data_IF_611032858003
#
_entry.id   IF_611032858003
#
_cell.length_a   1.000
_cell.length_b   1.000
_cell.length_c   1.000
_cell.angle_alpha   90.00
_cell.angle_beta   90.00
_cell.angle_gamma   90.00
#
_symmetry.space_group_name_H-M   'P 1'
#
loop_
_entity.id
_entity.type
_entity.pdbx_description
1 polymer ?
#
# COMPACT_ATOMS: atom_id res chain seq x y z
N UNK A 1 -21.31 -15.47 -2.82
CA UNK A 1 -21.26 -17.47 -3.55
C UNK A 1 -20.51 -16.95 -5.52
N UNK A 2 -20.10 -16.08 -5.59
CA UNK A 2 -19.43 -16.24 -6.55
C UNK A 2 -17.88 -17.10 -6.74
N UNK A 3 -16.72 -16.61 -5.92
CA UNK A 3 -15.65 -17.39 -5.59
C UNK A 3 -15.81 -18.96 -4.84
N UNK A 4 -16.73 -19.71 -4.68
CA UNK A 4 -17.06 -21.22 -4.47
C UNK A 4 -17.28 -21.78 -6.25
N UNK A 5 -16.93 -21.12 -7.16
CA UNK A 5 -17.64 -21.93 -8.33
C UNK A 5 -16.28 -21.82 -9.42
N UNK A 6 -15.19 -21.52 -8.99
CA UNK A 6 -14.32 -21.80 -10.06
C UNK A 6 -13.49 -22.78 -9.79
N UNK A 7 -13.09 -23.69 -8.61
CA UNK A 7 -12.16 -24.42 -8.03
C UNK A 7 -10.17 -23.90 -8.27
N UNK A 8 -10.53 -22.72 -8.09
CA UNK A 8 -9.46 -22.23 -8.28
C UNK A 8 -8.51 -22.56 -6.92
N UNK A 9 -7.87 -22.65 -5.84
CA UNK A 9 -7.24 -22.56 -4.74
C UNK A 9 -7.43 -21.19 -4.22
N UNK A 10 -8.33 -21.11 -2.86
CA UNK A 10 -8.06 -19.94 -1.84
C UNK A 10 -6.84 -18.83 -2.12
N UNK A 11 -6.02 -19.33 -1.84
CA UNK A 11 -4.90 -18.57 -2.32
C UNK A 11 -4.38 -17.66 -3.41
N UNK A 12 -4.64 -18.63 -4.18
CA UNK A 12 -4.65 -17.92 -5.76
C UNK A 12 -5.55 -16.74 -5.54
N UNK A 13 -7.24 -16.73 -5.09
CA UNK A 13 -7.76 -15.75 -5.25
C UNK A 13 -7.03 -14.52 -4.73
N UNK A 14 -6.92 -14.35 -2.81
CA UNK A 14 -6.17 -13.99 -2.36
C UNK A 14 -4.72 -13.13 -2.75
N UNK A 15 -4.17 -13.97 -3.14
CA UNK A 15 -2.75 -13.39 -4.43
C UNK A 15 -3.42 -12.66 -5.48
N UNK A 16 -4.76 -12.94 -6.38
CA UNK A 16 -4.81 -12.39 -7.56
C UNK A 16 -5.24 -11.02 -6.44
N UNK A 17 -6.83 -11.11 -6.11
CA UNK A 17 -6.90 -9.52 -5.43
C UNK A 17 -5.42 -9.16 -4.63
N UNK A 18 -4.36 -9.17 -3.77
CA UNK A 18 -3.24 -8.48 -3.59
C UNK A 18 -2.44 -8.16 -4.50
N UNK A 19 -2.73 -8.67 -5.77
CA UNK A 19 -1.99 -8.01 -6.52
C UNK A 19 -2.45 -7.21 -7.79
N UNK A 20 -3.84 -7.22 -7.45
CA UNK A 20 -5.07 -6.24 -8.06
C UNK A 20 -4.40 -4.72 -7.27
N UNK A 21 -4.20 -4.80 -6.20
CA UNK A 21 -3.72 -3.65 -5.35
C UNK A 21 -2.55 -3.06 -5.00
N UNK A 22 -1.52 -4.15 -4.92
CA UNK A 22 -0.10 -3.80 -5.41
C UNK A 22 0.06 -2.83 -6.63
N UNK A 23 -0.28 -2.49 -7.94
CA UNK A 23 0.31 -1.93 -8.65
C UNK A 23 -0.59 -0.66 -8.27
N UNK A 24 -2.49 -0.43 -7.93
CA UNK A 24 -2.54 1.10 -7.90
C UNK A 24 -1.38 1.59 -6.36
N UNK A 25 -0.97 0.91 -6.08
CA UNK A 25 -0.79 1.37 -4.42
C UNK A 25 1.38 1.73 -4.60
N UNK A 26 1.56 0.95 -5.43
CA UNK A 26 3.22 1.59 -5.36
C UNK A 26 2.93 3.01 -6.79
N UNK A 27 2.09 2.82 -7.63
CA UNK A 27 1.66 4.21 -8.59
C UNK A 27 1.96 5.13 -7.58
N UNK A 28 0.26 5.45 -6.89
CA UNK A 28 -0.02 6.65 -5.92
C UNK A 28 1.57 6.74 -5.31
N UNK A 29 2.08 6.22 -4.47
CA UNK A 29 3.20 6.26 -3.77
C UNK A 29 4.41 6.84 -4.23
N UNK A 30 4.51 6.24 -5.56
CA UNK A 30 5.67 6.70 -6.20
C UNK A 30 4.97 8.25 -6.91
N UNK A 31 4.07 8.46 -7.74
CA UNK A 31 3.74 9.86 -7.65
C UNK A 31 4.22 11.03 -6.72
N UNK A 32 3.67 10.45 -5.56
CA UNK A 32 3.76 11.52 -4.11
C UNK A 32 5.10 11.70 -3.95
N UNK A 33 5.90 10.69 -3.70
CA UNK A 33 7.69 10.71 -3.44
C UNK A 33 8.19 11.39 -4.44
N UNK A 34 7.87 11.29 -6.06
CA UNK A 34 8.37 12.25 -7.05
C UNK A 34 7.80 13.69 -7.27
N UNK A 35 6.59 14.12 -6.80
CA UNK A 35 6.58 14.87 -6.59
C UNK A 35 7.07 16.09 -5.69
N UNK A 36 7.00 15.20 -4.16
CA UNK A 36 7.59 16.07 -3.30
C UNK A 36 9.47 16.15 -3.60
N UNK A 37 9.95 15.58 -4.26
CA UNK A 37 11.36 15.21 -4.27
C UNK A 37 11.97 16.44 -4.77
N UNK A 38 11.17 17.23 -5.24
CA UNK A 38 12.15 18.65 -5.82
C UNK A 38 12.24 19.18 -4.83
N UNK A 39 11.39 19.54 -3.82
CA UNK A 39 11.14 20.23 -2.25
C UNK A 39 12.57 19.67 -1.44
N UNK A 40 13.03 18.34 -1.76
CA UNK A 40 13.73 17.61 -1.06
C UNK A 40 15.02 18.21 -0.93
N UNK A 41 15.21 19.02 -2.38
CA UNK A 41 16.48 19.75 -2.94
C UNK A 41 17.23 20.82 -2.56
N UNK A 42 16.46 20.93 -1.60
CA UNK A 42 15.96 22.29 -1.17
C UNK A 42 16.61 23.92 -1.80
N UNK A 43 15.95 23.96 -3.02
CA UNK A 43 15.99 25.42 -3.70
C UNK A 43 15.08 26.18 -3.61
N UNK A 44 15.48 27.35 -3.01
CA UNK A 44 14.72 28.84 -2.53
C UNK A 44 14.65 29.20 -1.00
N UNK A 45 14.51 30.29 -1.03
CA UNK A 45 14.19 31.17 0.27
C UNK A 45 13.44 30.68 1.17
N UNK A 46 12.81 29.23 1.27
CA UNK A 46 11.80 28.43 2.00
C UNK A 46 12.11 26.97 1.87
N UNK A 47 13.57 26.66 1.59
CA UNK A 47 14.03 25.55 2.00
C UNK A 47 14.51 24.71 3.05
N UNK A 48 15.13 25.58 3.88
CA UNK A 48 15.54 25.31 5.11
C UNK A 48 14.06 24.46 5.53
N UNK A 49 13.18 24.99 5.69
CA UNK A 49 11.98 24.12 6.45
C UNK A 49 11.48 23.33 5.70
N UNK A 50 11.26 23.64 4.40
CA UNK A 50 10.36 22.56 3.29
C UNK A 50 10.94 21.32 3.03
N UNK A 51 12.33 21.47 3.31
CA UNK A 51 13.08 20.34 2.90
C UNK A 51 13.28 19.20 3.98
N UNK A 52 12.86 19.63 5.38
CA UNK A 52 13.12 18.17 6.34
C UNK A 52 11.21 17.83 6.30
N UNK A 53 10.09 18.94 6.21
CA UNK A 53 8.90 18.56 6.16
C UNK A 53 8.62 17.69 4.77
N UNK A 54 9.38 17.66 3.85
CA UNK A 54 9.40 16.93 2.39
C UNK A 54 9.72 15.24 2.94
N UNK A 55 11.00 15.54 3.34
CA UNK A 55 11.81 13.93 4.11
C UNK A 55 10.72 13.70 4.67
N UNK A 56 10.10 13.90 6.08
CA UNK A 56 9.54 13.25 6.62
C UNK A 56 8.11 12.95 6.11
N UNK A 57 7.73 13.18 5.38
CA UNK A 57 6.19 12.99 4.57
C UNK A 57 6.78 11.76 3.41
N UNK A 58 7.85 12.00 2.85
CA UNK A 58 8.45 10.43 1.99
C UNK A 58 8.47 9.59 3.03
N UNK A 59 8.71 9.82 4.38
CA UNK A 59 9.35 8.68 4.92
C UNK A 59 8.09 7.89 5.33
N UNK A 60 7.21 8.53 6.23
CA UNK A 60 5.87 8.47 6.53
C UNK A 60 5.08 7.84 5.56
N UNK A 61 5.08 8.11 4.09
CA UNK A 61 4.67 7.15 3.33
C UNK A 61 4.91 5.73 2.61
N UNK A 62 6.01 5.81 2.80
CA UNK A 62 7.17 4.48 2.39
C UNK A 62 6.52 3.65 3.61
N UNK A 63 7.07 4.12 4.74
CA UNK A 63 6.44 2.85 6.49
C UNK A 63 5.14 3.09 5.76
N UNK A 64 3.85 3.41 5.82
CA UNK A 64 2.45 3.34 5.53
C UNK A 64 2.24 2.61 4.49
N UNK A 65 2.61 2.54 3.71
CA UNK A 65 2.60 1.55 1.81
C UNK A 65 2.91 0.52 2.29
N UNK A 66 4.77 0.51 3.08
CA UNK A 66 4.72 -1.25 3.35
C UNK A 66 4.34 -1.31 4.59
N UNK A 67 3.49 -1.21 5.31
CA UNK A 67 2.89 -1.77 6.45
C UNK A 67 1.11 -1.92 6.04
N UNK A 68 0.47 -1.44 4.90
CA UNK A 68 -0.77 -1.42 4.31
C UNK A 68 -0.55 -2.48 3.49
N UNK A 69 0.63 -3.06 2.62
CA UNK A 69 1.59 -4.31 1.77
C UNK A 69 1.00 -5.61 2.56
N UNK A 70 1.48 -5.21 4.13
CA UNK A 70 0.97 -6.31 4.90
C UNK A 70 0.23 -6.51 5.56
N UNK A 71 -0.69 -5.37 6.01
CA UNK A 71 -2.02 -5.11 7.17
C UNK A 71 -2.96 -5.74 6.38
N UNK A 72 -3.32 -5.60 4.62
CA UNK A 72 -4.17 -5.99 3.88
C UNK A 72 -4.01 -7.12 4.08
N UNK A 73 -2.93 -7.96 3.04
CA UNK A 73 -3.08 -9.50 3.30
C UNK A 73 -3.42 -9.88 4.80
N UNK A 74 -2.71 -9.79 5.40
CA UNK A 74 -3.04 -10.26 6.88
C UNK A 74 -4.80 -10.15 7.76
N UNK A 75 -5.36 -8.77 7.08
CA UNK A 75 -6.54 -8.72 7.34
C UNK A 75 -7.37 -9.67 6.42
N UNK A 76 -7.14 -10.00 5.27
CA UNK A 76 -7.75 -10.51 4.34
C UNK A 76 -8.03 -12.03 4.64
N UNK A 77 -6.63 -12.72 5.24
CA UNK A 77 -6.35 -14.17 6.15
C UNK A 77 -7.38 -13.84 6.88
N UNK A 78 -7.62 -13.28 7.84
CA UNK A 78 -8.12 -13.50 9.06
C UNK A 78 -9.79 -13.18 8.81
N UNK A 79 -9.87 -12.18 7.97
CA UNK A 79 -11.37 -12.69 7.37
C UNK A 79 -11.98 -13.52 6.52
N UNK A 80 -11.15 -13.76 6.11
CA UNK A 80 -11.30 -15.64 5.75
C UNK A 80 -11.63 -16.83 6.23
N UNK A 81 -10.46 -16.87 7.49
CA UNK A 81 -10.53 -17.49 8.94
C UNK A 81 -11.95 -17.51 9.82
N UNK A 82 -11.95 -16.65 9.98
CA UNK A 82 -13.54 -15.97 10.87
C UNK A 82 -15.07 -17.07 9.85
N UNK A 83 -14.79 -16.16 8.73
CA UNK A 83 -15.75 -16.34 7.69
C UNK A 83 -16.31 -18.30 7.28
N UNK A 84 -14.61 -18.67 7.46
CA UNK A 84 -15.10 -20.34 7.44
C UNK A 84 -15.64 -20.92 8.65
N UNK A 85 -15.10 -20.54 9.66
CA UNK A 85 -16.01 -21.04 10.86
C UNK A 85 -17.12 -20.22 11.61
N UNK A 86 -17.69 -19.93 10.87
CA UNK A 86 -19.39 -19.54 10.84
C UNK A 86 -20.48 -19.89 10.12
N UNK A 87 -19.80 -20.33 8.52
CA UNK A 87 -20.55 -21.47 7.53
C UNK A 87 -20.27 -22.64 7.73
#
# INVERSE_FOLDING_TARGET
>A
NQLKREGLSRIEAIVQAGHHRIRPIIITSLTTILALFPLTLGVGESAALRSPMALAVIGGLATSTILTLIVIPCVYYVLDQVKEKIT
#
